data_IF_914902774425
#
_entry.id   IF_914902774425
#
_cell.length_a   1.000
_cell.length_b   1.000
_cell.length_c   1.000
_cell.angle_alpha   90.00
_cell.angle_beta   90.00
_cell.angle_gamma   90.00
#
_symmetry.space_group_name_H-M   'P 1'
#
loop_
_entity.id
_entity.type
_entity.pdbx_description
1 polymer ?
#
# COMPACT_ATOMS: atom_id res chain seq x y z
N UNK A 1 -40.19 88.48 -5.80
CA UNK A 1 -40.34 87.93 -4.58
C UNK A 1 -39.89 86.30 -4.59
N UNK A 2 -39.15 85.80 -3.07
CA UNK A 2 -38.65 84.84 -3.09
C UNK A 2 -37.66 84.60 -4.24
N UNK A 3 -36.52 84.84 -3.64
CA UNK A 3 -35.25 83.83 -2.26
C UNK A 3 -34.66 82.91 -2.74
N UNK A 4 -33.07 82.48 -3.44
CA UNK A 4 -31.79 82.32 -2.40
C UNK A 4 -32.51 80.56 -2.11
N UNK A 5 -31.16 79.69 -2.81
CA UNK A 5 -30.34 79.70 -2.45
C UNK A 5 -29.24 78.88 -3.21
N UNK A 6 -27.84 79.02 -3.27
CA UNK A 6 -27.02 78.32 -4.45
C UNK A 6 -26.33 76.82 -3.94
N UNK A 7 -25.39 76.67 -4.50
CA UNK A 7 -24.06 76.19 -4.19
C UNK A 7 -23.39 74.57 -5.31
N UNK A 8 -22.55 73.74 -5.71
CA UNK A 8 -21.39 74.25 -6.30
C UNK A 8 -20.92 73.50 -7.22
N UNK A 9 -20.62 74.28 -8.77
CA UNK A 9 -19.46 73.99 -9.20
C UNK A 9 -18.50 72.74 -9.18
N UNK A 10 -18.15 71.97 -10.21
CA UNK A 10 -16.85 72.23 -11.21
C UNK A 10 -16.74 71.52 -12.62
N UNK A 11 -17.18 71.71 -13.68
CA UNK A 11 -16.31 71.71 -14.98
C UNK A 11 -15.06 70.66 -14.97
N UNK A 12 -14.91 69.73 -15.54
CA UNK A 12 -13.50 69.90 -16.59
C UNK A 12 -13.71 68.52 -17.46
N UNK A 13 -14.49 69.18 -19.13
CA UNK A 13 -12.96 68.69 -20.25
C UNK A 13 -12.57 67.37 -20.27
N UNK A 14 -12.97 67.14 -21.70
CA UNK A 14 -12.82 67.43 -23.24
C UNK A 14 -11.26 67.22 -23.62
N UNK A 15 -11.23 66.13 -24.37
CA UNK A 15 -9.97 65.36 -25.36
C UNK A 15 -9.75 64.50 -25.81
N UNK A 16 -10.01 63.77 -27.38
CA UNK A 16 -9.04 63.65 -27.92
C UNK A 16 -8.29 62.50 -28.48
N UNK A 17 -9.02 61.27 -29.01
CA UNK A 17 -8.38 61.19 -30.44
C UNK A 17 -6.94 60.22 -30.46
N UNK A 18 -6.84 59.47 -31.29
CA UNK A 18 -6.66 58.94 -32.24
C UNK A 18 -5.60 57.50 -32.58
N UNK A 19 -6.26 56.71 -34.06
CA UNK A 19 -6.37 55.64 -34.37
C UNK A 19 -4.38 54.76 -34.73
N UNK A 20 -4.19 53.80 -34.83
CA UNK A 20 -3.15 53.22 -35.79
C UNK A 20 -3.44 51.54 -35.94
N UNK A 21 -3.58 51.26 -37.28
CA UNK A 21 -3.24 49.66 -37.89
C UNK A 21 -2.02 49.01 -37.70
N UNK A 22 -2.07 47.86 -37.46
CA UNK A 22 -0.85 47.19 -38.05
C UNK A 22 -1.52 45.53 -38.12
N UNK A 23 -1.34 44.92 -39.68
CA UNK A 23 -1.77 43.84 -39.79
C UNK A 23 -0.32 42.48 -39.49
N UNK A 24 -1.03 41.39 -39.15
CA UNK A 24 -0.55 40.38 -39.72
C UNK A 24 0.64 39.07 -39.19
N UNK A 25 0.28 38.33 -38.61
CA UNK A 25 1.09 37.28 -38.76
C UNK A 25 -0.22 35.79 -38.11
N UNK A 26 0.02 35.18 -38.99
CA UNK A 26 -0.41 33.89 -39.21
C UNK A 26 -0.29 33.04 -37.93
N UNK A 27 -1.20 32.80 -37.18
CA UNK A 27 -1.16 31.59 -36.09
C UNK A 27 -1.37 30.66 -36.20
N UNK A 28 -0.35 29.47 -35.94
CA UNK A 28 -0.85 28.16 -36.15
C UNK A 28 -1.76 27.31 -35.35
N UNK A 29 -2.19 26.43 -35.93
CA UNK A 29 -3.05 25.77 -35.34
C UNK A 29 -2.91 25.08 -34.12
N UNK A 30 -3.82 25.57 -32.72
CA UNK A 30 -3.55 25.15 -31.64
C UNK A 30 -3.54 23.72 -31.34
N UNK A 31 -2.54 23.13 -31.39
CA UNK A 31 -2.43 21.99 -30.62
C UNK A 31 -2.94 21.73 -29.26
N UNK A 32 -4.17 21.42 -28.96
CA UNK A 32 -4.90 21.26 -27.62
C UNK A 32 -3.55 20.64 -26.89
N UNK A 33 -3.13 21.11 -26.68
CA UNK A 33 -2.30 21.07 -25.35
C UNK A 33 -2.85 20.12 -24.38
N UNK A 34 -2.15 18.58 -23.47
CA UNK A 34 -2.84 18.13 -22.99
C UNK A 34 -3.32 18.64 -21.55
N UNK A 35 -4.23 18.11 -21.29
CA UNK A 35 -4.75 18.77 -19.64
C UNK A 35 -4.03 17.56 -18.79
N UNK A 36 -3.51 18.36 -17.68
CA UNK A 36 -2.21 18.00 -17.01
C UNK A 36 -2.95 18.25 -15.65
N UNK A 37 -2.60 17.41 -14.38
CA UNK A 37 -3.19 16.09 -13.99
C UNK A 37 -3.75 16.19 -12.47
N UNK A 38 -4.08 14.85 -12.00
CA UNK A 38 -4.23 15.06 -10.18
C UNK A 38 -3.41 13.91 -9.41
N UNK A 39 -3.43 13.92 -8.12
CA UNK A 39 -1.99 14.35 -7.81
C UNK A 39 -1.37 15.32 -8.29
N UNK A 40 -0.58 16.44 -7.74
CA UNK A 40 0.24 17.67 -8.38
C UNK A 40 1.00 17.12 -9.13
N UNK A 41 0.96 17.59 -10.81
CA UNK A 41 1.81 16.93 -11.76
C UNK A 41 1.88 15.26 -11.62
N UNK A 42 1.55 14.41 -11.28
CA UNK A 42 0.99 13.09 -11.66
C UNK A 42 0.26 12.40 -12.85
N UNK A 43 0.37 10.91 -12.94
CA UNK A 43 -0.29 10.68 -14.04
C UNK A 43 -1.75 9.66 -13.62
N UNK A 44 -2.24 9.35 -15.03
CA UNK A 44 -3.62 8.54 -14.48
C UNK A 44 -2.83 6.69 -14.51
N UNK A 45 -3.31 6.21 -13.67
CA UNK A 45 -2.75 4.96 -12.88
C UNK A 45 -3.92 4.14 -13.26
N UNK A 46 -3.36 3.25 -14.01
CA UNK A 46 -4.57 1.66 -14.35
C UNK A 46 -4.18 0.21 -13.54
N UNK A 47 -2.74 0.03 -13.30
CA UNK A 47 -2.22 -0.36 -13.23
C UNK A 47 -2.51 -1.34 -11.33
N UNK A 48 -1.88 0.01 -10.53
CA UNK A 48 -1.84 -0.47 -9.17
C UNK A 48 -3.32 -0.69 -8.54
N UNK A 49 -4.30 -1.53 -8.79
CA UNK A 49 -5.77 -1.82 -8.64
C UNK A 49 -5.68 -2.35 -7.35
N UNK A 50 -4.37 -2.33 -6.26
CA UNK A 50 -4.96 -2.39 -4.52
C UNK A 50 -4.66 -1.10 -4.30
N UNK A 51 -4.57 -0.31 -5.29
CA UNK A 51 -4.35 1.28 -4.30
C UNK A 51 -6.00 1.40 -5.04
N UNK A 52 -6.90 1.04 -3.51
CA UNK A 52 -8.89 1.59 -4.19
C UNK A 52 -9.04 2.71 -3.77
N UNK A 53 -10.39 2.93 -4.23
CA UNK A 53 -11.22 4.03 -4.34
C UNK A 53 -12.10 3.51 -3.11
N UNK A 54 -12.32 4.33 -2.12
CA UNK A 54 -13.15 4.77 -1.09
C UNK A 54 -14.41 5.60 -1.36
N UNK A 55 -15.60 5.16 -1.34
CA UNK A 55 -16.53 6.01 -1.00
C UNK A 55 -17.52 5.83 0.02
N UNK A 56 -17.77 7.28 0.88
CA UNK A 56 -18.43 7.07 1.96
C UNK A 56 -20.17 7.78 1.42
N UNK A 57 -20.67 6.77 1.76
CA UNK A 57 -22.39 6.98 1.10
C UNK A 57 -22.92 7.84 2.24
N UNK A 58 -22.65 8.02 3.79
CA UNK A 58 -23.04 8.37 4.54
C UNK A 58 -23.35 10.02 4.37
N UNK A 59 -21.78 10.67 3.80
CA UNK A 59 -21.50 11.75 3.51
C UNK A 59 -21.34 12.29 2.36
N UNK A 60 -20.81 11.59 1.27
CA UNK A 60 -20.85 11.67 -0.18
C UNK A 60 -19.69 11.78 -0.15
N UNK A 61 -18.42 11.44 0.63
CA UNK A 61 -17.04 11.72 0.23
C UNK A 61 -16.13 10.62 -0.46
N UNK A 62 -15.47 10.98 -0.91
CA UNK A 62 -13.98 10.33 -1.63
C UNK A 62 -12.68 10.26 -0.78
N UNK A 63 -12.32 9.10 -0.96
CA UNK A 63 -11.26 8.84 -0.13
C UNK A 63 -10.85 7.28 -0.92
N UNK A 64 -9.08 7.12 -0.67
CA UNK A 64 -8.45 6.34 -1.14
C UNK A 64 -7.83 5.35 -0.09
N UNK A 65 -7.60 4.03 -0.74
CA UNK A 65 -7.18 3.53 0.97
C UNK A 65 -6.21 2.16 0.13
N UNK A 66 -5.47 1.42 0.69
CA UNK A 66 -4.96 0.33 0.74
C UNK A 66 -5.37 -0.91 0.63
N UNK A 67 -5.55 -1.94 -0.12
CA UNK A 67 -5.90 -3.41 0.02
C UNK A 67 -4.85 -3.86 0.21
N UNK A 68 -4.51 -4.86 1.55
CA UNK A 68 -3.14 -5.15 2.18
C UNK A 68 -3.82 -6.46 2.71
N UNK A 69 -4.59 -7.35 2.30
CA UNK A 69 -5.17 -8.67 2.55
C UNK A 69 -6.13 -8.91 1.68
N UNK A 70 -6.74 -9.91 1.04
CA UNK A 70 -8.06 -9.95 0.33
C UNK A 70 -9.25 -8.99 1.02
N UNK A 71 -9.65 -9.02 2.08
CA UNK A 71 -10.75 -8.28 2.91
C UNK A 71 -10.37 -7.33 3.47
N UNK A 72 -8.99 -6.92 3.39
CA UNK A 72 -8.37 -5.67 4.51
C UNK A 72 -8.13 -4.53 3.53
N UNK A 73 -8.70 -3.96 3.87
CA UNK A 73 -8.20 -2.21 3.44
C UNK A 73 -7.91 -1.33 4.76
N UNK A 74 -6.26 -0.85 4.35
CA UNK A 74 -5.67 0.59 5.22
C UNK A 74 -6.11 1.71 4.53
N UNK A 75 -6.66 2.35 5.37
CA UNK A 75 -6.71 4.05 5.42
C UNK A 75 -6.79 5.28 6.00
N UNK A 76 -7.30 6.35 5.78
CA UNK A 76 -6.98 7.31 7.32
C UNK A 76 -8.31 7.15 7.79
N UNK A 77 -8.59 7.41 8.97
CA UNK A 77 -9.32 7.56 10.05
C UNK A 77 -10.58 8.54 9.71
N UNK A 78 -10.41 9.89 8.91
CA UNK A 78 -10.81 10.67 9.07
C UNK A 78 -11.89 10.44 7.58
N UNK A 79 -11.65 9.36 7.03
CA UNK A 79 -12.50 8.67 5.49
C UNK A 79 -13.82 8.40 6.67
N UNK A 80 -13.71 7.19 7.79
CA UNK A 80 -14.54 6.63 8.47
C UNK A 80 -15.44 7.14 9.55
N UNK A 81 -14.86 8.42 9.70
CA UNK A 81 -15.38 9.16 11.23
C UNK A 81 -15.32 10.38 10.91
N UNK A 82 -16.13 10.90 11.61
CA UNK A 82 -16.49 12.57 11.64
C UNK A 82 -15.56 13.20 12.53
N UNK A 83 -15.36 14.35 12.68
CA UNK A 83 -13.90 15.38 13.29
C UNK A 83 -14.73 16.35 13.81
N UNK A 84 -14.54 16.86 15.39
CA UNK A 84 -14.94 17.95 15.99
C UNK A 84 -13.45 18.84 15.82
N UNK A 85 -13.85 19.58 14.90
CA UNK A 85 -13.15 21.03 15.23
C UNK A 85 -13.30 22.17 15.49
N UNK A 86 -12.45 22.95 16.78
CA UNK A 86 -12.73 24.18 17.71
C UNK A 86 -12.74 25.06 17.05
N UNK A 87 -12.06 25.18 15.25
CA UNK A 87 -11.63 26.61 14.59
C UNK A 87 -11.64 26.60 13.03
N UNK A 88 -12.58 27.10 12.39
CA UNK A 88 -12.86 27.43 11.40
C UNK A 88 -12.01 25.88 10.11
N UNK A 89 -12.13 24.74 10.60
CA UNK A 89 -11.96 23.87 9.05
C UNK A 89 -10.39 23.28 9.87
N UNK A 90 -9.56 23.99 10.26
CA UNK A 90 -8.16 23.87 10.18
C UNK A 90 -7.77 22.79 11.20
N UNK A 91 -6.51 21.93 10.78
CA UNK A 91 -6.75 20.64 11.90
C UNK A 91 -5.52 21.39 12.62
N UNK A 92 -5.75 21.40 14.09
CA UNK A 92 -5.35 21.89 15.25
C UNK A 92 -4.65 20.04 15.94
N UNK A 93 -3.40 19.85 16.21
CA UNK A 93 -2.95 18.71 17.33
C UNK A 93 -3.51 18.45 18.27
N UNK A 94 -3.28 19.56 18.81
CA UNK A 94 -4.15 19.81 20.27
C UNK A 94 -5.70 19.69 20.77
N UNK A 95 -5.92 20.00 19.57
CA UNK A 95 -7.54 20.09 20.17
C UNK A 95 -8.84 19.25 18.94
N UNK A 96 -8.19 18.78 17.62
CA UNK A 96 -8.62 18.36 16.81
C UNK A 96 -9.17 16.75 17.25
N UNK A 97 -10.08 16.51 17.25
CA UNK A 97 -10.74 15.02 17.74
C UNK A 97 -11.36 14.85 16.93
N UNK A 98 -11.56 12.89 16.39
CA UNK A 98 -12.48 12.12 15.98
C UNK A 98 -13.50 12.23 17.20
N UNK A 99 -14.48 11.90 16.15
CA UNK A 99 -16.06 11.50 16.99
C UNK A 99 -16.32 10.60 16.62
N UNK A 100 -17.52 10.49 15.79
CA UNK A 100 -18.36 9.27 15.87
C UNK A 100 -17.84 8.66 14.34
N UNK A 101 -17.95 7.01 14.65
CA UNK A 101 -17.44 6.19 13.33
C UNK A 101 -18.59 6.05 12.58
N UNK A 102 -18.66 6.23 11.08
CA UNK A 102 -19.35 5.85 10.11
C UNK A 102 -19.86 4.46 10.36
N UNK A 103 -21.16 4.15 9.75
CA UNK A 103 -21.56 2.75 9.80
C UNK A 103 -20.57 2.03 8.63
N UNK A 104 -19.75 0.88 8.94
CA UNK A 104 -19.08 -0.19 7.98
C UNK A 104 -19.82 -0.48 7.15
N UNK A 105 -20.77 -0.80 6.81
CA UNK A 105 -21.49 -1.26 5.57
C UNK A 105 -21.99 0.20 4.50
N UNK A 106 -21.92 1.60 5.06
CA UNK A 106 -22.29 2.40 4.47
C UNK A 106 -20.52 3.20 3.12
N UNK A 107 -19.14 2.30 3.76
CA UNK A 107 -17.94 2.85 3.56
C UNK A 107 -17.97 1.74 2.10
N UNK A 108 -17.69 2.34 0.97
CA UNK A 108 -17.77 1.21 -0.07
C UNK A 108 -16.38 1.26 -0.92
N UNK A 109 -15.98 -0.03 -1.42
CA UNK A 109 -14.59 0.32 -1.99
C UNK A 109 -14.70 0.03 -3.03
N UNK A 110 -13.96 0.49 -4.20
CA UNK A 110 -13.75 0.08 -5.64
C UNK A 110 -12.23 -0.23 -6.15
N UNK A 111 -12.05 -1.41 -7.12
CA UNK A 111 -10.66 -1.69 -7.49
C UNK A 111 -10.38 -0.78 -8.91
N UNK A 112 -11.84 -0.18 -9.53
CA UNK A 112 -11.55 0.73 -10.62
C UNK A 112 -11.24 1.74 -10.46
N UNK A 113 -10.29 2.28 -11.40
CA UNK A 113 -9.55 3.11 -11.97
C UNK A 113 -10.21 4.50 -12.13
N UNK A 114 -11.65 4.60 -12.06
CA UNK A 114 -12.19 5.73 -11.91
C UNK A 114 -13.70 5.09 -11.02
N UNK A 115 -14.18 6.01 -10.22
CA UNK A 115 -15.30 5.88 -9.11
C UNK A 115 -16.16 6.38 -9.79
N UNK A 116 -17.27 5.50 -10.28
CA UNK A 116 -18.42 5.72 -10.85
C UNK A 116 -19.40 5.38 -10.44
N UNK A 117 -20.47 5.58 -10.99
CA UNK A 117 -21.89 4.64 -10.29
C UNK A 117 -22.26 3.50 -10.67
N UNK A 118 -21.47 3.15 -11.41
CA UNK A 118 -21.59 2.05 -12.46
C UNK A 118 -20.38 0.86 -11.92
N UNK A 119 -19.89 1.04 -11.27
CA UNK A 119 -18.06 0.45 -10.85
C UNK A 119 -18.73 -0.47 -9.67
N UNK A 120 -17.85 -1.57 -9.78
CA UNK A 120 -18.29 -2.71 -8.36
C UNK A 120 -17.54 -2.22 -7.17
N UNK A 121 -18.56 -2.26 -6.47
CA UNK A 121 -18.37 -2.08 -4.89
C UNK A 121 -18.25 -3.23 -3.96
N UNK A 122 -17.17 -3.29 -2.87
CA UNK A 122 -17.23 -4.29 -1.64
C UNK A 122 -17.38 -3.30 -0.52
N UNK A 123 -18.58 -3.79 0.36
CA UNK A 123 -19.18 -2.93 1.44
C UNK A 123 -18.01 -3.60 2.54
N UNK A 124 -17.84 -2.66 3.50
CA UNK A 124 -17.24 -2.65 4.71
C UNK A 124 -17.77 -3.44 5.76
N UNK A 125 -17.38 -4.29 6.02
CA UNK A 125 -17.92 -5.02 7.52
C UNK A 125 -17.52 -4.15 9.30
N UNK A 126 -16.52 -4.16 8.79
CA UNK A 126 -16.13 -3.54 10.39
C UNK A 126 -15.37 -2.42 10.29
N UNK A 127 -14.94 -1.06 10.86
CA UNK A 127 -14.48 -0.31 10.83
C UNK A 127 -13.37 -0.88 12.48
N UNK A 128 -11.84 -1.16 12.25
CA UNK A 128 -11.13 -0.73 13.24
C UNK A 128 -10.14 -0.03 13.18
N UNK A 129 -10.63 0.77 14.74
CA UNK A 129 -9.66 1.96 14.80
C UNK A 129 -8.46 1.97 15.69
N UNK A 130 -7.35 2.75 15.85
CA UNK A 130 -6.07 2.42 16.31
C UNK A 130 -6.11 2.34 17.86
N UNK A 131 -5.96 1.60 18.47
CA UNK A 131 -5.77 1.30 19.83
C UNK A 131 -4.86 2.80 20.92
N UNK A 132 -5.50 2.53 21.88
CA UNK A 132 -4.45 3.23 23.08
C UNK A 132 -5.34 4.90 23.67
N UNK A 133 -4.30 5.25 24.56
CA UNK A 133 -4.87 6.93 25.09
C UNK A 133 -5.00 7.73 24.53
N UNK A 134 -5.73 8.44 24.54
CA UNK A 134 -5.94 9.84 23.24
C UNK A 134 -6.28 9.06 22.10
N UNK A 135 -6.67 7.90 22.07
CA UNK A 135 -6.81 7.35 20.82
C UNK A 135 -8.08 8.59 19.58
N UNK A 136 -8.74 9.33 20.21
CA UNK A 136 -9.33 9.99 19.35
C UNK A 136 -8.74 11.42 19.13
N UNK A 137 -8.19 11.28 19.78
CA UNK A 137 -6.63 13.11 18.86
C UNK A 137 -6.73 12.44 17.49
N UNK A 138 -6.69 13.56 16.42
CA UNK A 138 -6.36 13.55 15.61
C UNK A 138 -4.67 13.10 14.93
N UNK A 139 -3.69 13.87 14.93
CA UNK A 139 -2.72 13.65 14.27
C UNK A 139 -1.78 12.33 15.66
N UNK A 140 -1.40 11.57 15.02
CA UNK A 140 -0.46 10.55 15.21
C UNK A 140 -1.82 9.19 15.31
N UNK A 141 -3.31 9.48 15.28
CA UNK A 141 -3.97 8.38 14.93
C UNK A 141 -5.16 8.07 13.87
N UNK A 142 -4.46 9.16 12.66
CA UNK A 142 -5.10 9.22 11.50
C UNK A 142 -5.32 8.01 10.89
N UNK A 143 -5.37 7.13 10.87
CA UNK A 143 -5.46 5.32 10.62
C UNK A 143 -6.47 5.35 11.35
N UNK A 144 -6.99 3.92 9.94
CA UNK A 144 -7.94 3.05 10.35
C UNK A 144 -7.85 1.81 9.39
N UNK A 145 -8.69 0.70 9.46
CA UNK A 145 -8.68 -0.54 8.57
C UNK A 145 -10.39 -0.62 8.73
N UNK A 146 -10.53 -1.01 7.13
CA UNK A 146 -11.80 -1.57 7.00
C UNK A 146 -11.92 -3.27 6.12
N UNK A 147 -12.17 -3.58 7.21
CA UNK A 147 -12.34 -5.30 6.89
C UNK A 147 -13.70 -5.14 6.32
N UNK A 148 -13.74 -5.72 4.67
CA UNK A 148 -14.82 -5.57 4.21
C UNK A 148 -16.06 -6.81 3.94
N UNK A 149 -16.73 -6.90 3.48
CA UNK A 149 -17.99 -8.19 4.08
C UNK A 149 -17.50 -8.84 2.95
N UNK A 150 -16.54 -8.80 1.88
CA UNK A 150 -16.46 -10.17 0.76
C UNK A 150 -14.85 -10.00 0.66
N UNK A 151 -14.19 -10.93 0.29
CA UNK A 151 -13.26 -11.32 -0.61
C UNK A 151 -12.69 -10.41 -2.09
N UNK A 152 -12.37 -9.81 -2.10
CA UNK A 152 -11.95 -8.98 -3.65
C UNK A 152 -11.13 -9.83 -4.24
N UNK A 153 -11.16 -10.75 -5.10
CA UNK A 153 -10.21 -11.86 -5.65
C UNK A 153 -9.04 -11.35 -6.70
N UNK A 154 -7.97 -12.01 -6.28
CA UNK A 154 -6.88 -11.63 -6.68
C UNK A 154 -6.85 -10.98 -7.66
N UNK A 155 -7.47 -11.80 -8.95
CA UNK A 155 -7.95 -11.15 -10.53
C UNK A 155 -8.25 -9.52 -10.81
N UNK A 156 -9.15 -9.58 -9.39
CA UNK A 156 -9.10 -7.87 -9.91
C UNK A 156 -8.03 -6.75 -8.48
N UNK A 157 -7.51 -7.41 -7.69
CA UNK A 157 -6.30 -6.68 -7.15
C UNK A 157 -5.78 -7.76 -6.12
N UNK A 158 -4.25 -7.94 -6.51
CA UNK A 158 -3.29 -8.56 -5.42
C UNK A 158 -3.22 -7.67 -4.48
N UNK A 159 -3.27 -8.33 -2.92
CA UNK A 159 -2.56 -7.13 -2.12
C UNK A 159 -1.25 -6.68 -1.88
N UNK A 160 -1.63 -5.35 -1.60
CA UNK A 160 -0.23 -4.58 -1.01
C UNK A 160 1.07 -5.78 0.07
N UNK A 161 1.88 -5.46 -0.12
CA UNK A 161 2.47 -5.58 1.25
C UNK A 161 2.99 -4.21 2.15
N UNK A 162 2.55 -4.58 3.18
CA UNK A 162 2.58 -3.12 4.14
C UNK A 162 4.25 -3.68 4.64
N UNK A 163 5.42 -2.16 4.40
CA UNK A 163 6.50 -2.24 5.85
C UNK A 163 6.32 -2.32 6.74
N UNK A 164 6.21 -3.41 7.61
CA UNK A 164 5.87 -3.26 9.15
C UNK A 164 6.91 -3.74 10.04
N UNK A 165 7.98 -3.77 9.26
CA UNK A 165 9.02 -5.06 9.38
C UNK A 165 10.89 -4.02 10.10
N UNK A 166 10.33 -3.06 8.85
CA UNK A 166 12.24 -1.81 8.33
C UNK A 166 11.46 -0.59 8.71
N UNK A 167 11.93 0.26 9.90
CA UNK A 167 11.89 1.55 9.90
C UNK A 167 12.12 2.22 8.88
N UNK A 168 11.57 3.36 8.31
CA UNK A 168 11.97 4.61 7.12
C UNK A 168 13.01 5.50 7.81
N UNK A 169 14.16 6.16 6.58
CA UNK A 169 14.97 6.69 7.20
C UNK A 169 14.68 7.84 5.51
N UNK A 170 14.89 8.82 6.24
CA UNK A 170 15.37 10.90 5.80
C UNK A 170 15.61 10.07 4.45
N UNK A 171 15.26 10.98 3.46
CA UNK A 171 15.71 10.96 1.99
C UNK A 171 15.50 9.56 1.18
N UNK A 172 14.92 9.03 2.02
CA UNK A 172 14.49 7.31 1.07
C UNK A 172 13.58 7.70 -0.12
N UNK A 173 13.39 7.45 -1.35
CA UNK A 173 12.50 7.75 -2.62
C UNK A 173 11.18 6.74 -1.95
N UNK A 174 9.88 7.21 -2.58
CA UNK A 174 8.57 7.10 -2.77
C UNK A 174 7.94 7.52 -3.76
N UNK A 175 7.13 6.95 -3.87
CA UNK A 175 5.84 7.13 -4.76
C UNK A 175 4.27 6.98 -4.18
N UNK A 176 3.71 8.17 -4.59
CA UNK A 176 2.12 7.99 -3.72
C UNK A 176 0.81 7.89 -5.23
N UNK A 177 -0.28 7.29 -4.72
CA UNK A 177 -1.36 6.62 -5.35
C UNK A 177 -2.52 6.83 -4.76
N UNK A 178 -3.38 8.14 -5.60
CA UNK A 178 -4.92 8.16 -5.11
C UNK A 178 -5.88 8.53 -6.17
N UNK A 179 -7.03 9.06 -5.60
CA UNK A 179 -8.13 9.21 -6.28
C UNK A 179 -8.73 10.95 -5.92
N UNK A 180 -7.87 11.52 -5.32
CA UNK A 180 -7.73 13.18 -4.71
C UNK A 180 -8.18 14.20 -5.92
N UNK A 181 -8.42 15.06 -6.23
CA UNK A 181 -8.46 16.24 -6.82
C UNK A 181 -7.11 16.49 -7.15
N UNK A 182 -7.47 17.31 -8.22
CA UNK A 182 -6.22 18.17 -9.31
C UNK A 182 -5.72 19.85 -8.86
N UNK A 183 -6.88 19.92 -7.57
CA UNK A 183 -7.02 21.02 -6.80
C UNK A 183 -7.31 21.48 -5.67
N UNK A 184 -7.38 22.30 -5.22
CA UNK A 184 -8.12 23.05 -3.46
C UNK A 184 -9.35 23.11 -4.37
N UNK A 185 -10.07 23.00 -5.50
CA UNK A 185 -11.21 23.53 -5.73
C UNK A 185 -12.18 22.20 -5.64
N UNK A 186 -11.30 21.24 -5.87
CA UNK A 186 -11.61 19.46 -5.74
C UNK A 186 -12.71 19.22 -7.21
N UNK A 187 -11.70 19.49 -7.88
CA UNK A 187 -11.87 19.54 -10.02
C UNK A 187 -11.05 18.14 -9.36
N UNK A 188 -11.61 16.93 -10.73
CA UNK A 188 -10.76 15.48 -10.95
C UNK A 188 -10.99 14.61 -10.54
N UNK A 189 -11.60 14.49 -9.27
CA UNK A 189 -11.48 13.68 -7.97
C UNK A 189 -12.06 12.19 -8.20
N UNK A 190 -11.80 10.94 -7.63
CA UNK A 190 -12.38 10.17 -8.23
C UNK A 190 -11.67 9.75 -9.71
N UNK A 191 -10.27 9.93 -9.99
CA UNK A 191 -9.61 8.99 -10.86
C UNK A 191 -8.55 8.96 -10.28
N UNK A 192 -7.98 7.49 -10.53
CA UNK A 192 -6.76 6.95 -9.89
C UNK A 192 -5.57 7.33 -10.68
N UNK A 193 -4.56 7.90 -9.92
CA UNK A 193 -3.49 8.73 -10.54
C UNK A 193 -2.07 8.30 -9.73
N UNK A 194 -1.23 8.30 -10.16
CA UNK A 194 -0.01 8.08 -9.39
C UNK A 194 1.18 9.20 -9.84
N UNK A 195 1.96 9.58 -8.45
CA UNK A 195 3.18 10.22 -8.46
C UNK A 195 4.39 9.79 -8.19
N UNK A 196 5.47 9.79 -9.13
CA UNK A 196 7.01 9.02 -8.49
C UNK A 196 7.78 10.07 -8.08
N UNK A 197 8.80 9.86 -7.54
CA UNK A 197 10.12 10.40 -7.58
C UNK A 197 9.59 11.57 -6.18
N UNK A 198 8.91 11.25 -5.44
CA UNK A 198 8.96 11.18 -3.67
C UNK A 198 10.03 11.20 -3.25
N UNK A 199 10.16 12.15 -1.79
CA UNK A 199 11.60 12.11 -0.98
C UNK A 199 11.21 12.42 0.56
N UNK A 200 11.48 11.39 1.48
CA UNK A 200 10.79 11.56 2.49
C UNK A 200 11.71 12.66 3.68
N UNK A 201 10.98 13.64 4.32
CA UNK A 201 11.15 14.88 4.32
C UNK A 201 12.31 14.63 6.02
N UNK A 202 11.28 13.85 6.72
CA UNK A 202 11.97 13.44 8.35
C UNK A 202 10.84 12.40 8.21
N UNK A 203 10.87 11.64 9.79
CA UNK A 203 10.33 10.25 10.33
C UNK A 203 10.22 10.68 11.71
N UNK A 204 8.70 10.53 12.46
CA UNK A 204 8.64 10.08 13.68
C UNK A 204 9.34 11.05 14.20
N UNK A 205 10.17 11.01 15.37
CA UNK A 205 11.09 11.90 16.67
C UNK A 205 12.07 13.09 15.69
N UNK A 206 12.29 12.29 14.56
CA UNK A 206 13.50 13.21 13.80
C UNK A 206 12.49 14.14 12.77
N UNK A 207 11.29 14.56 13.28
CA UNK A 207 10.44 15.83 12.50
C UNK A 207 10.02 16.61 13.33
N UNK A 208 9.51 18.15 13.34
CA UNK A 208 9.40 19.14 14.66
C UNK A 208 8.29 18.30 14.94
N UNK A 209 7.81 18.04 16.52
CA UNK A 209 7.22 18.17 17.24
C UNK A 209 5.44 18.77 17.10
N UNK A 210 5.79 19.53 16.86
CA UNK A 210 4.62 20.79 16.54
C UNK A 210 4.27 20.43 15.14
N UNK A 211 4.50 19.66 14.51
CA UNK A 211 3.97 19.49 12.78
C UNK A 211 3.20 18.12 12.97
N UNK A 212 4.38 17.27 13.62
CA UNK A 212 4.12 15.41 13.65
C UNK A 212 4.10 14.95 14.79
N UNK A 213 3.21 13.57 15.26
CA UNK A 213 3.37 12.84 16.00
C UNK A 213 4.39 11.64 15.80
N UNK A 214 5.10 10.86 16.55
CA UNK A 214 5.75 9.72 16.48
C UNK A 214 5.22 8.82 15.43
N UNK A 215 4.16 8.67 15.70
CA UNK A 215 3.47 7.49 14.84
C UNK A 215 2.91 8.32 13.13
N UNK A 216 3.68 9.43 13.06
CA UNK A 216 4.00 10.23 11.82
C UNK A 216 4.88 10.19 10.74
N UNK A 217 5.00 10.67 9.18
CA UNK A 217 6.15 11.40 8.86
C UNK A 217 5.76 12.12 8.14
N UNK A 218 7.04 12.68 7.61
CA UNK A 218 6.58 13.92 6.25
C UNK A 218 7.46 12.94 5.35
N UNK A 219 7.04 13.87 4.15
CA UNK A 219 7.38 14.02 2.60
C UNK A 219 7.45 15.18 2.33
N UNK A 220 8.10 15.32 1.07
CA UNK A 220 9.16 16.93 0.20
C UNK A 220 7.32 17.47 0.05
N UNK A 221 6.59 16.38 -1.23
CA UNK A 221 5.16 17.32 -1.74
C UNK A 221 4.31 15.90 -2.63
N UNK A 222 3.34 16.45 -3.19
CA UNK A 222 2.56 15.43 -4.11
C UNK A 222 1.77 14.62 -3.56
N UNK A 223 0.63 15.61 -2.29
CA UNK A 223 -0.82 15.17 -2.17
C UNK A 223 -1.62 16.48 -2.20
N UNK A 224 -3.07 16.17 -2.49
CA UNK A 224 -3.93 17.02 -3.09
C UNK A 224 -5.60 16.24 -1.72
N UNK A 225 -6.47 17.51 -1.87
CA UNK A 225 -7.46 16.84 -1.31
C UNK A 225 -8.39 15.62 -1.90
N UNK A 226 -8.35 14.75 -1.42
CA UNK A 226 -9.13 13.38 -1.91
C UNK A 226 -8.15 12.00 -1.79
N UNK A 227 -6.95 12.62 -2.55
CA UNK A 227 -5.88 11.64 -1.88
C UNK A 227 -5.81 10.96 -0.44
N UNK A 228 -6.35 11.39 0.38
CA UNK A 228 -6.69 10.99 1.76
C UNK A 228 -6.95 9.52 2.06
N UNK A 229 -6.27 8.72 3.03
CA UNK A 229 -5.68 7.28 3.05
C UNK A 229 -5.49 6.61 2.48
N UNK A 230 -4.87 7.40 1.55
CA UNK A 230 -4.05 6.80 0.16
C UNK A 230 -2.63 6.56 0.41
N UNK A 231 -2.19 5.42 -0.06
CA UNK A 231 -0.46 4.60 0.14
C UNK A 231 0.68 5.70 -0.43
N UNK A 232 1.24 6.10 0.24
CA UNK A 232 2.79 6.07 0.03
C UNK A 232 3.24 4.93 0.03
N UNK A 233 3.80 4.22 -1.41
CA UNK A 233 4.52 3.39 -1.44
C UNK A 233 6.19 3.20 -1.66
N UNK A 234 7.26 2.50 -1.17
CA UNK A 234 8.16 2.49 -1.24
C UNK A 234 9.14 1.69 -3.03
N UNK A 235 10.09 1.46 -3.14
CA UNK A 235 10.37 1.02 -4.73
C UNK A 235 10.44 -0.16 -4.84
N UNK A 236 10.00 -0.52 -3.47
CA UNK A 236 9.65 -2.32 -3.31
C UNK A 236 8.39 -2.50 -3.60
N UNK A 237 7.47 -2.02 -4.00
CA UNK A 237 5.86 -1.64 -3.87
C UNK A 237 5.53 -2.17 -2.24
N UNK A 238 5.93 -1.74 -1.30
CA UNK A 238 5.35 -1.69 -0.21
C UNK A 238 4.86 -0.60 0.11
N UNK A 239 3.25 -0.70 0.89
CA UNK A 239 2.70 0.39 1.70
C UNK A 239 3.80 1.04 2.89
N UNK A 240 4.00 2.25 2.82
CA UNK A 240 5.11 2.75 4.02
C UNK A 240 4.36 3.68 4.91
N UNK A 241 3.23 4.14 4.41
CA UNK A 241 2.84 4.85 4.80
C UNK A 241 1.06 5.59 4.32
N UNK A 242 0.15 6.18 5.04
CA UNK A 242 -1.34 6.33 4.85
C UNK A 242 -1.22 7.81 5.02
N UNK A 243 -1.80 8.25 3.53
CA UNK A 243 -2.43 9.80 3.47
C UNK A 243 -2.85 10.85 4.49
N UNK A 244 -2.90 11.55 4.88
CA UNK A 244 -3.74 11.74 6.48
C UNK A 244 -3.74 13.51 6.36
N UNK A 245 -3.07 14.35 5.86
CA UNK A 245 -3.49 15.95 5.95
C UNK A 245 -1.79 16.66 5.14
N UNK A 246 -2.06 17.62 4.27
CA UNK A 246 -1.40 18.83 3.76
C UNK A 246 -1.28 19.97 4.01
N UNK A 247 0.32 20.72 3.73
CA UNK A 247 -0.41 22.07 3.84
C UNK A 247 -0.91 22.88 2.49
N UNK A 248 -1.67 23.99 2.70
CA UNK A 248 -2.10 24.73 1.29
C UNK A 248 -1.25 24.53 0.36
N UNK A 249 -1.72 24.44 -1.33
CA UNK A 249 -0.77 23.87 -2.31
C UNK A 249 0.11 22.60 -2.50
N UNK A 250 -0.66 21.63 -2.07
CA UNK A 250 -0.28 20.48 -1.64
C UNK A 250 1.26 19.91 -1.63
N UNK A 251 1.98 21.01 -0.38
CA UNK A 251 2.97 20.60 0.05
C UNK A 251 2.83 20.01 1.07
N UNK A 252 4.37 19.50 1.71
CA UNK A 252 4.60 19.16 2.93
C UNK A 252 3.24 18.31 3.61
N UNK A 253 3.50 16.87 2.98
CA UNK A 253 2.33 16.15 3.24
C UNK A 253 2.37 15.09 4.63
N UNK A 254 1.50 15.38 5.18
CA UNK A 254 1.91 14.51 6.20
C UNK A 254 1.51 13.45 6.30
N UNK A 255 1.85 11.88 6.54
CA UNK A 255 1.55 10.63 6.48
C UNK A 255 1.56 9.65 7.92
N UNK A 256 0.27 8.87 8.46
CA UNK A 256 0.28 7.90 9.15
C UNK A 256 1.44 7.01 8.94
N UNK A 257 1.73 6.34 9.86
CA UNK A 257 3.44 5.61 9.55
C UNK A 257 2.86 4.39 10.26
N UNK A 258 3.20 3.32 8.81
CA UNK A 258 2.93 1.79 8.45
C UNK A 258 3.65 1.06 9.97
N UNK A 259 5.19 1.06 9.92
CA UNK A 259 5.81 0.71 10.68
C UNK A 259 5.46 0.99 11.96
N UNK A 260 5.19 2.57 12.30
CA UNK A 260 4.74 2.96 13.71
C UNK A 260 3.80 2.28 14.36
N UNK A 261 2.81 1.38 13.70
CA UNK A 261 1.36 0.81 13.89
C UNK A 261 1.67 -1.10 13.15
N UNK A 262 3.06 -1.50 13.03
CA UNK A 262 2.85 -2.46 12.43
C UNK A 262 2.16 -3.71 13.55
N UNK A 263 2.69 -3.94 14.82
CA UNK A 263 1.62 -4.82 15.18
C UNK A 263 0.22 -4.82 15.29
N UNK A 264 -0.30 -3.51 15.61
CA UNK A 264 -1.96 -3.47 15.31
C UNK A 264 -2.39 -3.42 13.63
N UNK A 265 -1.51 -3.79 12.72
CA UNK A 265 -2.16 -3.97 11.58
C UNK A 265 -1.61 -5.48 11.47
N UNK A 266 -0.50 -5.94 12.03
CA UNK A 266 -0.15 -7.33 11.76
C UNK A 266 -1.67 -8.14 12.77
N UNK A 267 -1.96 -7.64 13.89
CA UNK A 267 -2.80 -8.46 14.57
C UNK A 267 -4.01 -8.56 13.87
N UNK A 268 -4.69 -6.99 13.27
CA UNK A 268 -6.08 -6.95 12.38
C UNK A 268 -5.97 -7.74 11.35
N UNK A 269 -4.34 -8.30 10.59
CA UNK A 269 -4.63 -8.84 9.25
C UNK A 269 -5.02 -9.98 9.22
N UNK A 270 -4.61 -10.78 11.04
CA UNK A 270 -4.72 -11.98 11.38
C UNK A 270 -5.72 -12.35 11.52
N UNK A 271 -6.92 -11.57 12.27
CA UNK A 271 -7.75 -11.38 12.39
C UNK A 271 -8.70 -11.62 11.42
N UNK A 272 -8.21 -10.56 10.17
CA UNK A 272 -9.32 -10.30 8.79
C UNK A 272 -9.08 -11.97 8.21
N UNK A 273 -8.11 -12.72 8.19
CA UNK A 273 -8.04 -13.99 7.75
C UNK A 273 -8.92 -14.82 8.49
N UNK A 274 -9.18 -14.80 9.62
CA UNK A 274 -9.51 -15.81 10.34
C UNK A 274 -11.52 -15.46 10.22
N UNK A 275 -11.59 -14.43 10.10
CA UNK A 275 -13.16 -13.46 9.49
C UNK A 275 -13.49 -13.67 8.23
N UNK A 276 -12.47 -14.06 7.36
CA UNK A 276 -12.54 -14.48 5.59
C UNK A 276 -12.51 -15.69 5.29
N UNK A 277 -11.82 -16.42 6.48
CA UNK A 277 -11.41 -18.16 5.83
C UNK A 277 -10.59 -18.33 4.70
N UNK A 278 -9.08 -17.56 4.72
CA UNK A 278 -8.67 -17.21 4.04
C UNK A 278 -6.58 -17.76 4.73
N UNK A 279 -5.91 -17.77 4.03
CA UNK A 279 -4.39 -17.96 4.78
C UNK A 279 -4.26 -16.61 5.08
N UNK A 280 -3.43 -16.43 6.39
CA UNK A 280 -2.72 -15.50 6.74
C UNK A 280 -1.69 -15.03 6.09
N UNK A 281 -1.68 -13.53 5.95
CA UNK A 281 -0.48 -13.14 5.23
C UNK A 281 0.79 -13.22 5.56
N UNK A 282 1.57 -14.01 5.10
CA UNK A 282 3.07 -14.24 6.43
C UNK A 282 4.14 -13.09 6.34
N UNK A 283 4.05 -11.56 5.98
CA UNK A 283 4.11 -10.99 7.04
C UNK A 283 3.54 -10.36 8.27
N UNK A 284 2.38 -10.70 8.26
CA UNK A 284 1.38 -10.83 9.75
C UNK A 284 1.93 -11.30 10.70
N UNK A 285 2.46 -12.57 10.27
CA UNK A 285 3.48 -13.47 11.46
C UNK A 285 5.25 -13.10 11.46
N UNK A 286 5.48 -12.00 11.20
CA UNK A 286 6.76 -12.12 10.98
C UNK A 286 7.32 -11.89 10.11
N UNK A 287 7.08 -12.40 8.79
CA UNK A 287 8.13 -12.90 7.88
C UNK A 287 8.51 -11.25 6.89
N UNK A 288 9.69 -11.74 6.49
CA UNK A 288 10.23 -10.12 6.31
C UNK A 288 9.58 -9.37 5.04
N UNK A 289 9.68 -8.34 5.08
CA UNK A 289 8.73 -7.46 3.64
C UNK A 289 8.90 -7.47 2.51
N UNK A 290 10.56 -7.43 3.05
CA UNK A 290 11.48 -7.03 1.85
C UNK A 290 11.41 -8.38 0.52
N UNK A 291 11.01 -8.29 -0.65
CA UNK A 291 10.56 -9.26 -1.42
C UNK A 291 11.98 -9.72 -1.64
N UNK A 292 12.78 -9.97 -1.72
CA UNK A 292 14.70 -10.56 -1.40
C UNK A 292 13.87 -11.60 -0.69
N UNK A 293 13.26 -11.92 0.53
CA UNK A 293 13.34 -12.84 1.45
C UNK A 293 12.09 -13.89 0.52
N UNK A 294 11.35 -14.01 -0.38
CA UNK A 294 10.25 -13.74 -1.03
C UNK A 294 10.87 -14.54 -2.34
N UNK A 295 11.55 -14.13 -2.84
CA UNK A 295 12.14 -14.33 -4.24
C UNK A 295 12.32 -16.12 -4.63
N UNK A 296 12.25 -16.41 -5.99
CA UNK A 296 12.03 -18.04 -6.20
C UNK A 296 13.46 -18.32 -6.30
N UNK A 297 13.91 -19.65 -5.26
CA UNK A 297 14.83 -20.37 -5.11
C UNK A 297 15.23 -21.44 -6.27
N UNK A 298 16.08 -21.68 -7.08
CA UNK A 298 16.60 -22.83 -7.54
C UNK A 298 16.61 -22.87 -9.14
N UNK A 299 16.37 -21.23 -9.88
CA UNK A 299 16.59 -21.69 -11.37
C UNK A 299 18.71 -21.29 -11.36
N UNK A 300 17.91 -22.00 -12.42
CA UNK A 300 19.96 -22.45 -12.89
C UNK A 300 20.47 -20.88 -13.39
N UNK A 301 21.35 -20.46 -12.83
CA UNK A 301 22.29 -19.45 -13.25
C UNK A 301 24.40 -19.65 -12.95
N UNK A 302 24.77 -18.41 -13.74
CA UNK A 302 26.28 -18.50 -13.74
C UNK A 302 26.78 -17.23 -13.30
N UNK A 303 25.79 -15.87 -13.26
CA UNK A 303 26.51 -15.09 -12.57
C UNK A 303 25.08 -14.56 -11.52
N UNK A 304 25.61 -13.69 -10.10
CA UNK A 304 24.29 -13.60 -9.90
C UNK A 304 23.61 -12.75 -10.21
N UNK A 305 24.01 -11.50 -11.09
CA UNK A 305 23.07 -10.92 -11.97
C UNK A 305 22.15 -11.43 -12.72
N UNK A 306 21.98 -12.88 -13.03
CA UNK A 306 21.04 -13.18 -13.32
C UNK A 306 19.88 -13.50 -12.98
N UNK A 307 20.17 -13.51 -11.46
CA UNK A 307 19.11 -13.92 -9.77
C UNK A 307 18.71 -12.53 -9.51
N UNK A 308 17.01 -12.27 -9.31
CA UNK A 308 16.52 -11.45 -9.17
C UNK A 308 16.71 -11.14 -7.70
N UNK A 309 17.99 -12.22 -6.83
CA UNK A 309 18.27 -11.60 -5.60
C UNK A 309 19.71 -10.84 -5.60
N UNK A 310 20.24 -11.27 -7.21
CA UNK A 310 21.30 -10.69 -7.59
C UNK A 310 22.84 -11.99 -6.48
N UNK A 311 22.07 -13.35 -6.13
CA UNK A 311 23.07 -14.19 -5.52
C UNK A 311 22.35 -15.53 -6.50
N UNK A 312 23.73 -15.99 -7.07
CA UNK A 312 23.70 -17.44 -7.28
C UNK A 312 24.58 -17.89 -6.88
N UNK A 313 24.06 -19.52 -5.70
CA UNK A 313 25.27 -20.09 -5.43
C UNK A 313 24.90 -21.46 -5.95
N UNK A 314 26.43 -22.03 -6.22
CA UNK A 314 26.47 -23.24 -6.73
C UNK A 314 25.07 -23.92 -7.94
N UNK A 315 25.49 -22.55 -8.59
CA UNK A 315 24.77 -22.68 -10.27
C UNK A 315 23.20 -22.75 -10.00
N UNK A 316 22.62 -21.87 -8.98
CA UNK A 316 21.41 -21.77 -8.94
C UNK A 316 20.89 -20.61 -8.02
N UNK A 317 19.90 -20.06 -8.25
CA UNK A 317 19.53 -18.79 -8.07
C UNK A 317 18.94 -19.02 -6.51
N UNK A 318 19.15 -18.12 -5.53
CA UNK A 318 18.85 -18.32 -4.10
C UNK A 318 18.42 -17.10 -3.48
N UNK A 319 18.54 -17.15 -2.05
CA UNK A 319 17.86 -16.08 -1.30
C UNK A 319 18.49 -15.67 0.01
N UNK A 320 18.39 -14.81 0.67
CA UNK A 320 18.80 -14.80 2.04
C UNK A 320 17.32 -15.55 2.88
N UNK A 321 18.11 -15.82 3.96
CA UNK A 321 16.96 -16.51 4.62
C UNK A 321 17.61 -16.40 5.79
N UNK A 322 16.13 -16.47 7.20
CA UNK A 322 16.70 -16.31 8.71
C UNK A 322 15.93 -17.77 9.35
N UNK A 323 15.91 -17.60 10.74
CA UNK A 323 15.04 -18.80 11.80
C UNK A 323 13.20 -18.07 11.15
N UNK A 324 13.35 -17.18 10.17
CA UNK A 324 11.41 -16.99 10.33
C UNK A 324 11.20 -17.05 8.85
N UNK A 325 12.63 -16.24 7.85
CA UNK A 325 12.58 -16.68 6.22
C UNK A 325 13.21 -17.63 6.02
N UNK A 326 12.13 -18.69 6.14
CA UNK A 326 12.63 -20.45 5.86
C UNK A 326 12.99 -20.57 4.18
N UNK A 327 13.81 -21.37 4.16
CA UNK A 327 14.31 -22.02 2.67
C UNK A 327 12.81 -22.48 2.11
N UNK A 328 12.49 -22.66 1.06
CA UNK A 328 11.50 -23.50 0.04
C UNK A 328 12.20 -24.98 0.45
N UNK A 329 10.78 -25.91 -0.10
CA UNK A 329 11.44 -27.34 0.10
C UNK A 329 12.25 -27.86 -0.89
N UNK A 330 13.41 -28.66 -0.12
CA UNK A 330 14.32 -29.00 -0.66
C UNK A 330 15.67 -27.84 -0.57
N UNK A 331 15.72 -27.04 0.45
CA UNK A 331 16.50 -25.59 0.49
C UNK A 331 16.88 -25.81 2.19
N UNK A 332 18.06 -25.50 3.07
CA UNK A 332 18.38 -25.13 4.20
C UNK A 332 18.68 -23.99 4.51
N UNK A 333 18.91 -23.35 5.38
CA UNK A 333 19.66 -21.85 5.32
C UNK A 333 21.05 -22.33 6.20
N UNK A 334 21.92 -22.02 4.94
CA UNK A 334 23.26 -22.48 5.44
C UNK A 334 23.92 -21.01 5.92
N UNK A 335 24.50 -21.28 6.94
CA UNK A 335 25.10 -19.73 7.58
C UNK A 335 26.87 -19.92 7.26
N UNK A 336 27.21 -21.29 6.80
CA UNK A 336 28.67 -21.26 6.15
C UNK A 336 28.29 -20.06 5.02
N UNK A 337 26.70 -20.20 4.16
CA UNK A 337 26.98 -19.67 2.62
C UNK A 337 26.26 -17.76 2.87
N UNK A 338 26.66 -17.57 4.54
CA UNK A 338 26.35 -16.19 4.93
C UNK A 338 24.76 -15.67 5.14
N UNK A 339 23.83 -17.21 5.47
CA UNK A 339 22.37 -17.06 6.14
C UNK A 339 21.65 -16.69 4.40
N UNK A 340 22.13 -17.95 3.68
CA UNK A 340 21.55 -18.21 2.02
C UNK A 340 20.65 -19.75 2.38
N UNK A 341 19.79 -19.61 1.18
CA UNK A 341 19.58 -21.23 0.95
C UNK A 341 20.03 -21.99 0.07
N UNK A 342 20.90 -23.16 0.77
CA UNK A 342 21.32 -24.00 0.37
C UNK A 342 20.57 -25.15 0.11
N UNK A 343 21.09 -25.89 -1.18
CA UNK A 343 20.72 -27.00 -1.61
C UNK A 343 20.69 -28.09 -1.16
N UNK A 344 19.79 -28.90 -0.47
CA UNK A 344 20.26 -30.05 0.86
C UNK A 344 20.73 -31.37 -0.20
N UNK A 345 21.67 -32.01 0.58
CA UNK A 345 22.32 -33.24 -0.03
C UNK A 345 21.17 -34.11 -0.56
N UNK A 346 21.51 -34.90 -1.68
CA UNK A 346 20.56 -35.57 -2.24
C UNK A 346 20.60 -37.16 -0.97
N UNK A 347 19.50 -37.42 -0.67
CA UNK A 347 19.39 -38.62 -0.09
C UNK A 347 20.13 -39.82 -0.77
N UNK A 348 21.15 -40.65 -0.15
CA UNK A 348 21.91 -41.26 -0.35
C UNK A 348 20.75 -42.61 -1.30
N UNK A 349 21.25 -42.94 -2.70
CA UNK A 349 20.64 -44.29 -2.97
C UNK A 349 20.24 -45.24 -1.99
N UNK A 350 18.85 -45.82 -2.25
CA UNK A 350 18.58 -46.84 -1.42
C UNK A 350 18.94 -47.96 -2.04
N UNK A 351 19.88 -48.37 -1.31
CA UNK A 351 20.63 -49.67 -1.48
C UNK A 351 19.78 -50.74 -2.13
N UNK A 352 19.30 -50.66 -2.99
CA UNK A 352 18.33 -51.99 -3.56
C UNK A 352 19.38 -53.09 -4.07
N UNK A 353 19.47 -53.40 -2.40
CA UNK A 353 20.66 -55.01 -2.25
C UNK A 353 20.14 -55.82 -3.82
N UNK A 354 21.80 -55.95 -4.46
CA UNK A 354 21.72 -56.55 -5.30
C UNK A 354 20.97 -57.98 -5.59
N UNK A 355 20.19 -58.51 -6.51
CA UNK A 355 19.69 -60.35 -7.08
C UNK A 355 20.98 -60.17 -6.93
N UNK A 356 21.65 -60.97 -6.43
CA UNK A 356 22.52 -62.50 -6.47
C UNK A 356 21.79 -63.04 -8.06
N UNK A 357 22.55 -63.06 -8.63
CA UNK A 357 21.95 -64.44 -10.04
C UNK A 357 22.84 -65.39 -9.28
N UNK A 358 22.31 -66.56 -8.60
CA UNK A 358 22.64 -67.58 -8.29
C UNK A 358 22.33 -68.38 -9.61
N UNK A 359 23.62 -68.64 -9.91
CA UNK A 359 24.32 -69.75 -11.00
C UNK A 359 23.78 -71.40 -10.13
N UNK A 360 22.54 -71.91 -10.50
CA UNK A 360 23.08 -73.39 -9.57
C UNK A 360 22.39 -74.43 -10.56
N UNK A 361 23.52 -75.02 -11.29
CA UNK A 361 23.64 -75.92 -12.41
C UNK A 361 23.24 -77.19 -11.81
N UNK A 362 22.42 -78.38 -12.09
CA UNK A 362 21.23 -78.85 -11.50
C UNK A 362 22.07 -80.25 -10.59
N UNK A 363 21.13 -81.10 -9.65
CA UNK A 363 21.54 -82.19 -9.14
C UNK A 363 20.85 -82.36 -7.86
N UNK A 364 19.36 -83.07 -7.96
CA UNK A 364 18.75 -84.07 -6.89
C UNK A 364 19.13 -84.06 -5.89
N UNK A 365 17.53 -84.66 -5.27
CA UNK A 365 16.80 -85.29 -4.43
C UNK A 365 17.18 -85.42 -2.60
N UNK A 366 16.14 -84.85 -1.91
CA UNK A 366 15.32 -85.26 -0.97
C UNK A 366 14.83 -84.94 0.28
N UNK A 367 14.09 -84.04 1.00
CA UNK A 367 13.13 -84.11 1.76
C UNK A 367 13.51 -83.95 3.27
N UNK A 368 13.19 -83.28 3.98
CA UNK A 368 12.36 -83.01 5.10
C UNK A 368 12.41 -81.89 5.37
N UNK A 369 11.09 -81.63 5.73
CA UNK A 369 10.38 -80.82 7.73
C UNK A 369 9.85 -79.56 7.33
N UNK A 370 8.57 -79.26 7.75
CA UNK A 370 7.30 -79.07 8.21
C UNK A 370 7.49 -77.56 9.31
N UNK A 371 6.53 -76.78 8.13
CA UNK A 371 5.47 -75.78 8.98
C UNK A 371 5.99 -74.77 10.12
N UNK A 372 5.92 -73.53 9.83
CA UNK A 372 5.17 -72.64 9.93
C UNK A 372 5.32 -71.88 11.83
N UNK A 373 4.76 -70.97 12.03
CA UNK A 373 4.48 -69.92 12.52
C UNK A 373 4.20 -68.52 12.48
N UNK A 374 3.09 -67.91 12.36
CA UNK A 374 2.95 -66.35 12.46
C UNK A 374 2.50 -65.68 13.53
N UNK A 375 2.60 -64.17 13.72
CA UNK A 375 1.42 -63.57 14.84
C UNK A 375 1.16 -62.62 13.97
N UNK A 376 0.23 -62.03 13.92
CA UNK A 376 -0.69 -61.71 13.25
C UNK A 376 -0.57 -59.93 14.14
N UNK A 377 -1.14 -58.72 13.51
CA UNK A 377 -1.30 -57.34 14.08
C UNK A 377 -1.97 -57.56 14.95
N UNK A 378 -2.19 -56.10 16.18
CA UNK A 378 -3.62 -56.21 16.55
C UNK A 378 -3.67 -54.60 16.35
N UNK A 379 -5.13 -54.04 16.79
CA UNK A 379 -5.74 -53.61 15.93
C UNK A 379 -5.66 -51.61 16.13
#
# INVERSE_FOLDING_TARGET
MSFCSPRVTLILALGLTATACSSALEEPPDETGQTRDAIRDGYLDNADRAVVGIYNAEIGAICTGSLIAPNLVLTARHCVSDMANELDGQITCRSTKFTDTHLAGRILVTTDAEITRDSAFYAGREIVLLPGNDADSFCGNDQAILILDELIPESDAAPLVPRVDVPLVEGEEYYAIGFGATNDMSTGAGLRRRRDKLFIDCVADGCPASVVKRTEWVGDTGICEGDSGGPSLDLMHRVIGVTSRGAEGCEYPIYGYVYGWAEWIKETAVRAADLGGYEEPSWARGFPTDPVYSAEVGAACEQPEHCATNACLDGYCTRPCSEIATCPDGYSCSEELGGFCAKLPEPPPEDRGGDEEVVEDGGDEASAGSCSINPRPDP
#
